data_IF_719421043019
#
_entry.id   IF_719421043019
#
_cell.length_a   1.000
_cell.length_b   1.000
_cell.length_c   1.000
_cell.angle_alpha   90.00
_cell.angle_beta   90.00
_cell.angle_gamma   90.00
#
_symmetry.space_group_name_H-M   'P 1'
#
loop_
_entity.id
_entity.type
_entity.pdbx_description
1 polymer ?
#
# COMPACT_ATOMS: atom_id res chain seq x y z
N UNK A 1 -9.23 27.00 -9.78
CA UNK A 1 -9.37 25.72 -8.40
C UNK A 1 -9.63 24.36 -9.64
N UNK A 2 -8.05 23.92 -9.34
CA UNK A 2 -8.40 22.79 -9.83
C UNK A 2 -9.46 21.90 -8.36
N UNK A 3 -9.94 21.24 -9.19
CA UNK A 3 -10.81 19.81 -8.47
C UNK A 3 -9.67 19.11 -7.56
N UNK A 4 -9.65 19.11 -6.42
CA UNK A 4 -8.49 17.78 -6.17
C UNK A 4 -9.50 16.31 -6.49
N UNK A 5 -8.51 15.45 -6.18
CA UNK A 5 -9.49 14.16 -6.86
C UNK A 5 -10.17 13.89 -5.65
N UNK A 6 -11.41 13.78 -5.52
CA UNK A 6 -12.28 13.08 -4.24
C UNK A 6 -12.26 11.54 -4.76
N UNK A 7 -11.44 10.68 -3.42
CA UNK A 7 -11.54 9.02 -3.72
C UNK A 7 -12.69 8.47 -3.41
N UNK A 8 -13.00 7.23 -3.87
CA UNK A 8 -14.39 6.92 -3.52
C UNK A 8 -14.28 5.46 -4.03
N UNK A 9 -14.43 4.26 -3.53
CA UNK A 9 -14.63 2.89 -3.59
C UNK A 9 -15.73 2.68 -4.60
N UNK A 10 -15.70 2.14 -5.56
CA UNK A 10 -16.75 1.64 -6.15
C UNK A 10 -16.59 0.26 -7.30
N UNK A 11 -17.16 -0.43 -6.44
CA UNK A 11 -16.61 -2.31 -6.68
C UNK A 11 -15.47 -2.67 -6.19
N UNK A 12 -15.05 -2.41 -5.40
CA UNK A 12 -13.54 -2.14 -5.10
C UNK A 12 -12.73 -1.46 -6.26
N UNK A 13 -12.75 -0.56 -6.55
CA UNK A 13 -11.66 0.31 -7.30
C UNK A 13 -11.95 1.34 -6.71
N UNK A 14 -10.66 2.29 -7.03
CA UNK A 14 -10.54 3.68 -6.25
C UNK A 14 -10.79 4.32 -7.13
N UNK A 15 -11.81 5.17 -7.58
CA UNK A 15 -12.28 6.22 -8.30
C UNK A 15 -11.30 7.45 -8.00
N UNK A 16 -10.27 7.71 -8.82
CA UNK A 16 -9.26 8.53 -9.27
C UNK A 16 -7.99 8.29 -8.98
N UNK A 17 -7.70 6.87 -8.56
CA UNK A 17 -6.39 6.72 -8.91
C UNK A 17 -6.58 6.16 -10.12
N UNK A 18 -5.30 5.76 -11.09
CA UNK A 18 -4.70 5.64 -11.91
C UNK A 18 -4.30 4.05 -11.87
N UNK A 19 -5.55 3.09 -12.81
CA UNK A 19 -5.53 2.01 -12.76
C UNK A 19 -4.30 1.11 -13.59
N UNK A 20 -3.66 0.24 -12.72
CA UNK A 20 -2.60 -0.39 -13.23
C UNK A 20 -2.12 -1.54 -13.22
N UNK A 21 -3.46 -2.63 -14.03
CA UNK A 21 -3.72 -4.06 -13.31
C UNK A 21 -2.52 -4.97 -13.21
N UNK A 22 -2.00 -5.27 -12.09
CA UNK A 22 -1.14 -6.47 -12.02
C UNK A 22 -1.39 -7.90 -12.25
N UNK A 23 -0.79 -8.80 -12.32
CA UNK A 23 -1.56 -9.96 -12.54
C UNK A 23 -0.79 -10.90 -11.23
N UNK A 24 -0.25 -10.67 -10.18
CA UNK A 24 -0.27 -10.75 -9.01
C UNK A 24 -1.18 -10.69 -7.85
N UNK A 25 -2.35 -11.41 -8.23
CA UNK A 25 -3.45 -11.41 -7.11
C UNK A 25 -4.17 -12.69 -7.62
N UNK A 26 -4.90 -13.20 -6.58
CA UNK A 26 -6.17 -14.12 -6.50
C UNK A 26 -7.27 -13.90 -5.51
N UNK A 27 -8.33 -14.70 -5.32
CA UNK A 27 -9.58 -14.92 -4.46
C UNK A 27 -9.29 -14.34 -3.07
N UNK A 28 -9.28 -13.72 -2.51
CA UNK A 28 -9.43 -14.07 -0.88
C UNK A 28 -10.67 -15.34 -0.69
N UNK A 29 -10.43 -15.45 0.93
CA UNK A 29 -11.16 -16.51 0.94
C UNK A 29 -12.33 -16.42 1.31
N UNK A 30 -13.71 -17.02 1.46
CA UNK A 30 -14.96 -16.59 1.37
C UNK A 30 -15.27 -16.33 2.46
N UNK A 31 -14.64 -16.37 4.06
CA UNK A 31 -15.29 -16.55 5.00
C UNK A 31 -14.56 -15.15 5.61
N UNK A 32 -13.34 -14.25 4.66
CA UNK A 32 -12.44 -13.21 5.24
C UNK A 32 -13.32 -12.18 4.98
N UNK A 33 -13.68 -11.03 5.54
CA UNK A 33 -13.62 -9.41 5.24
C UNK A 33 -12.37 -9.00 5.41
N UNK A 34 -12.32 -7.77 4.98
CA UNK A 34 -11.61 -6.92 5.38
C UNK A 34 -12.35 -5.95 5.95
N UNK A 35 -11.05 -6.03 6.88
CA UNK A 35 -10.52 -5.61 8.18
C UNK A 35 -9.49 -4.47 8.70
N UNK A 36 -8.61 -4.96 7.94
CA UNK A 36 -7.15 -4.34 8.41
C UNK A 36 -6.61 -3.59 7.26
N UNK A 37 -5.83 -2.45 7.31
CA UNK A 37 -4.95 -1.72 6.21
C UNK A 37 -3.42 -1.54 6.68
N UNK A 38 -2.75 -2.61 5.75
CA UNK A 38 -1.20 -2.62 6.03
C UNK A 38 -0.46 -1.75 5.17
N UNK A 39 0.03 -0.82 6.24
CA UNK A 39 1.16 0.50 5.61
C UNK A 39 2.38 0.17 5.37
N UNK A 40 3.22 -0.13 4.27
CA UNK A 40 4.43 -0.04 3.63
C UNK A 40 5.35 0.70 2.89
N UNK A 41 6.68 0.41 2.70
CA UNK A 41 6.99 1.64 2.00
C UNK A 41 7.70 0.49 0.81
N UNK A 42 8.28 1.34 -0.25
CA UNK A 42 9.17 0.69 -1.07
C UNK A 42 9.89 1.80 -2.17
N UNK A 43 10.93 1.58 -2.69
CA UNK A 43 11.72 2.03 -3.26
C UNK A 43 12.62 1.18 -4.23
N UNK A 44 12.39 1.53 -5.70
CA UNK A 44 13.24 0.64 -6.54
C UNK A 44 14.10 1.13 -7.84
N UNK A 45 15.55 1.60 -7.99
CA UNK A 45 16.37 0.87 -6.73
C UNK A 45 15.94 1.43 -5.16
N UNK A 46 16.66 1.04 -4.57
CA UNK A 46 16.54 1.37 -2.74
C UNK A 46 16.95 2.73 -2.77
N UNK A 47 16.25 3.46 -1.71
CA UNK A 47 15.77 4.58 -1.92
C UNK A 47 16.02 6.11 -3.02
N UNK A 48 15.73 5.07 -4.09
CA UNK A 48 15.66 5.90 -5.50
C UNK A 48 14.42 5.72 -5.72
N UNK A 49 13.91 7.19 -6.15
CA UNK A 49 12.07 7.52 -6.41
C UNK A 49 11.99 7.93 -8.28
N UNK A 50 10.86 7.71 -8.32
CA UNK A 50 10.42 8.38 -9.85
C UNK A 50 10.57 7.62 -11.12
N UNK A 51 11.19 6.19 -10.73
CA UNK A 51 12.01 5.45 -11.74
C UNK A 51 11.17 4.61 -12.94
N UNK A 52 9.59 4.84 -12.32
CA UNK A 52 8.81 3.80 -12.63
C UNK A 52 8.76 2.00 -12.86
N UNK A 53 9.66 1.72 -11.88
CA UNK A 53 10.38 0.42 -11.55
C UNK A 53 9.58 -0.22 -10.49
N UNK A 54 8.82 0.44 -9.61
CA UNK A 54 7.75 -0.41 -8.47
C UNK A 54 6.75 -0.76 -9.38
N UNK A 55 6.15 0.05 -10.41
CA UNK A 55 4.86 -0.09 -10.98
C UNK A 55 5.27 -1.57 -11.94
N UNK A 56 6.40 -1.41 -12.53
CA UNK A 56 7.22 -2.90 -13.49
C UNK A 56 7.24 -3.86 -12.49
N UNK A 57 7.63 -3.60 -11.20
CA UNK A 57 7.65 -4.82 -10.68
C UNK A 57 6.41 -5.87 -10.21
N UNK A 58 5.43 -5.14 -9.88
CA UNK A 58 4.34 -5.45 -9.30
C UNK A 58 3.68 -6.01 -10.81
N UNK A 59 3.61 -5.66 -12.05
CA UNK A 59 3.43 -5.84 -13.11
C UNK A 59 4.17 -7.52 -13.75
N UNK A 60 5.19 -7.65 -13.22
CA UNK A 60 6.23 -8.85 -13.53
C UNK A 60 6.66 -8.13 -14.97
N UNK A 61 6.80 -6.89 -14.89
CA UNK A 61 7.50 -6.44 -16.17
C UNK A 61 9.15 -5.91 -15.86
N UNK A 62 9.48 -5.96 -15.02
CA UNK A 62 10.42 -5.31 -14.18
C UNK A 62 12.15 -5.69 -15.22
N UNK A 63 12.48 -4.96 -15.75
CA UNK A 63 13.85 -5.66 -16.44
C UNK A 63 15.19 -5.97 -15.66
N UNK A 64 15.24 -6.84 -15.36
CA UNK A 64 16.10 -7.31 -13.90
C UNK A 64 17.74 -6.79 -14.23
N UNK A 65 18.16 -6.48 -15.76
CA UNK A 65 18.95 -6.16 -16.19
C UNK A 65 19.74 -4.67 -15.80
N UNK A 66 18.77 -4.18 -15.38
CA UNK A 66 19.06 -2.65 -15.36
C UNK A 66 19.36 -2.04 -13.93
N UNK A 67 19.34 -2.57 -13.09
CA UNK A 67 19.94 -2.61 -11.68
C UNK A 67 20.65 -4.14 -10.84
N UNK A 68 21.46 -4.22 -10.64
CA UNK A 68 22.26 -5.22 -9.79
C UNK A 68 21.28 -5.29 -8.45
N UNK A 69 20.43 -4.50 -7.96
CA UNK A 69 19.39 -4.80 -6.82
C UNK A 69 18.24 -5.56 -7.85
N UNK A 70 18.21 -5.39 -8.43
CA UNK A 70 17.32 -6.26 -9.75
C UNK A 70 16.86 -7.54 -9.59
N UNK A 71 18.26 -7.95 -9.67
CA UNK A 71 18.82 -9.23 -9.58
C UNK A 71 18.60 -10.12 -8.44
N UNK A 72 18.40 -9.58 -7.25
CA UNK A 72 18.23 -9.88 -6.25
C UNK A 72 16.87 -10.44 -5.95
N UNK A 73 16.29 -9.70 -6.48
CA UNK A 73 14.34 -9.89 -6.65
C UNK A 73 13.53 -10.26 -7.76
N UNK A 74 14.71 -10.95 -8.74
CA UNK A 74 14.08 -11.68 -9.78
C UNK A 74 13.19 -12.85 -9.44
N UNK A 75 12.12 -12.91 -10.67
CA UNK A 75 11.67 -13.57 -10.26
C UNK A 75 10.05 -13.59 -9.21
N UNK A 76 10.76 -12.85 -7.92
CA UNK A 76 9.16 -12.73 -7.32
C UNK A 76 8.01 -12.18 -7.64
N UNK A 77 7.44 -13.00 -7.31
CA UNK A 77 6.01 -12.27 -7.64
C UNK A 77 5.09 -11.50 -6.32
N UNK A 78 4.92 -10.20 -6.29
CA UNK A 78 4.29 -9.77 -5.45
C UNK A 78 3.56 -8.70 -5.89
N UNK A 79 2.55 -7.74 -5.18
CA UNK A 79 1.65 -6.55 -5.24
C UNK A 79 1.60 -6.62 -4.10
N UNK A 80 1.21 -5.07 -3.97
CA UNK A 80 -0.31 -4.25 -3.27
C UNK A 80 -1.19 -4.01 -3.87
N UNK A 81 -2.54 -3.21 -3.38
CA UNK A 81 -3.22 -2.59 -3.68
C UNK A 81 -3.10 -1.27 -4.22
N UNK A 82 -2.58 -0.42 -3.23
CA UNK A 82 -1.90 0.96 -4.23
C UNK A 82 -0.50 0.98 -3.91
N UNK A 83 0.04 1.86 -4.89
CA UNK A 83 0.87 3.02 -4.24
C UNK A 83 0.57 4.47 -4.54
N UNK A 84 1.45 5.34 -3.27
CA UNK A 84 1.91 6.89 -3.68
C UNK A 84 2.97 7.22 -3.66
N UNK A 85 2.90 7.88 -5.38
CA UNK A 85 4.24 7.88 -5.70
C UNK A 85 4.82 9.25 -4.53
N UNK A 86 5.89 10.04 -4.54
CA UNK A 86 6.11 11.21 -4.11
C UNK A 86 5.83 12.49 -4.18
N UNK A 87 5.48 12.05 -5.71
CA UNK A 87 4.46 13.27 -6.62
C UNK A 87 3.42 13.42 -5.78
N UNK A 88 2.55 12.32 -5.31
CA UNK A 88 1.43 12.26 -4.82
C UNK A 88 0.13 11.49 -5.66
N UNK A 89 0.50 11.04 -6.73
CA UNK A 89 -0.16 10.68 -8.18
C UNK A 89 -0.46 8.68 -6.97
N UNK A 90 -1.73 8.43 -6.96
CA UNK A 90 -2.09 6.68 -6.14
C UNK A 90 -2.29 6.24 -7.43
N UNK A 91 -1.31 4.95 -7.61
CA UNK A 91 -1.46 4.08 -8.59
C UNK A 91 -2.44 2.82 -8.05
N UNK A 92 -3.24 2.45 -8.48
CA UNK A 92 -4.54 0.85 -7.92
C UNK A 92 -3.51 -0.45 -8.75
N UNK A 93 -3.55 -1.37 -8.52
CA UNK A 93 -2.49 -2.12 -9.07
C UNK A 93 -3.77 -3.84 -9.03
N UNK A 94 -4.33 -3.64 -7.92
CA UNK A 94 -5.51 -4.96 -7.47
C UNK A 94 -6.59 -4.63 -6.84
N UNK A 95 -7.86 -4.87 -7.29
CA UNK A 95 -9.00 -4.50 -7.22
C UNK A 95 -9.16 -4.83 -5.42
N UNK A 96 -9.72 -4.44 -4.90
CA UNK A 96 -10.21 -4.50 -3.29
C UNK A 96 -10.54 -5.69 -2.61
N UNK A 97 -11.23 -6.01 -3.42
CA UNK A 97 -12.14 -7.45 -3.63
C UNK A 97 -11.33 -8.28 -3.56
N UNK A 98 -10.06 -8.44 -4.40
CA UNK A 98 -9.16 -9.39 -4.72
C UNK A 98 -7.74 -9.16 -3.72
N UNK A 99 -7.23 -10.52 -3.67
CA UNK A 99 -5.95 -10.90 -2.49
C UNK A 99 -4.71 -10.26 -3.01
N UNK A 100 -4.29 -9.14 -2.56
CA UNK A 100 -3.20 -8.85 -3.51
C UNK A 100 -2.07 -9.85 -2.45
N UNK A 101 -0.60 -9.34 -3.34
CA UNK A 101 0.22 -10.13 -2.32
C UNK A 101 1.36 -9.36 -1.70
N UNK A 102 1.22 -8.66 -0.70
CA UNK A 102 2.10 -7.83 0.23
C UNK A 102 2.72 -8.12 1.34
N UNK A 103 2.18 -8.98 1.99
CA UNK A 103 2.39 -8.79 3.64
C UNK A 103 3.24 -10.40 3.65
N UNK A 104 3.39 -11.03 2.95
CA UNK A 104 4.05 -12.15 2.90
C UNK A 104 3.56 -13.39 4.35
N UNK A 105 4.22 -13.85 5.10
CA UNK A 105 4.14 -14.53 6.17
C UNK A 105 3.80 -13.16 7.35
N UNK A 106 2.44 -13.45 7.51
CA UNK A 106 2.24 -12.41 8.98
C UNK A 106 1.05 -12.57 9.70
N UNK A 107 1.04 -12.17 11.16
CA UNK A 107 0.05 -12.38 12.28
C UNK A 107 -0.07 -10.90 12.57
N UNK A 108 -1.66 -10.54 13.05
CA UNK A 108 -2.35 -9.52 13.04
C UNK A 108 -2.98 -9.97 14.08
N UNK A 109 -3.46 -9.58 15.50
CA UNK A 109 -3.97 -10.12 16.68
C UNK A 109 -4.33 -11.44 16.68
N UNK A 110 -2.88 -12.29 16.31
CA UNK A 110 -2.35 -13.65 16.47
C UNK A 110 -3.71 -14.33 15.37
N UNK A 111 -4.84 -13.76 14.49
CA UNK A 111 -4.84 -14.01 12.97
C UNK A 111 -3.91 -14.24 12.20
N UNK A 112 -3.51 -15.18 11.62
CA UNK A 112 -2.08 -14.92 10.84
C UNK A 112 -2.82 -15.24 9.12
N UNK A 113 -1.53 -15.01 8.12
CA UNK A 113 -2.39 -14.60 6.59
C UNK A 113 -2.58 -13.64 6.59
N UNK A 114 -1.94 -12.59 6.90
CA UNK A 114 -2.94 -10.81 7.35
C UNK A 114 -2.91 -10.50 5.27
N UNK A 115 -2.59 -11.38 4.01
CA UNK A 115 -2.97 -10.62 2.97
C UNK A 115 -4.57 -11.68 2.50
N UNK A 116 -4.90 -12.13 3.24
CA UNK A 116 -6.37 -12.78 3.22
C UNK A 116 -7.48 -11.86 3.69
N UNK A 117 -7.13 -10.44 4.57
CA UNK A 117 -8.12 -9.84 4.89
C UNK A 117 -7.76 -8.51 5.16
N UNK A 118 -7.09 -8.29 4.59
CA UNK A 118 -5.89 -6.79 4.32
C UNK A 118 -5.51 -6.30 3.55
N UNK A 119 -5.82 -4.56 3.14
CA UNK A 119 -5.47 -3.89 2.03
C UNK A 119 -4.00 -2.97 2.15
N UNK A 120 -2.91 -3.87 1.62
CA UNK A 120 -1.88 -3.03 1.55
C UNK A 120 -1.63 -1.83 0.52
N UNK A 121 -1.27 -0.61 1.25
CA UNK A 121 -1.06 0.48 0.57
C UNK A 121 0.66 0.92 0.71
N UNK A 122 1.23 0.90 -0.83
CA UNK A 122 2.61 1.19 -0.55
C UNK A 122 2.56 2.73 -0.60
N UNK A 123 3.68 3.19 0.12
CA UNK A 123 4.52 4.47 -0.30
C UNK A 123 5.53 4.90 -0.50
N UNK A 124 5.82 5.27 -1.93
CA UNK A 124 7.03 5.57 -2.48
C UNK A 124 8.10 5.86 -1.75
N UNK A 125 9.20 5.86 -1.00
CA UNK A 125 10.21 5.74 0.16
C UNK A 125 10.61 4.51 0.34
N UNK A 126 11.56 4.72 1.70
CA UNK A 126 12.50 3.77 2.74
C UNK A 126 12.35 4.35 4.14
N UNK A 127 12.76 3.22 4.73
CA UNK A 127 13.07 3.00 6.53
C UNK A 127 14.20 4.38 6.61
N UNK A 128 14.82 4.79 5.68
CA UNK A 128 15.73 6.30 6.18
C UNK A 128 15.94 7.18 5.84
N UNK A 129 14.43 8.33 5.06
CA UNK A 129 14.05 9.26 4.26
C UNK A 129 12.86 9.80 4.95
N UNK A 130 12.00 10.62 5.43
CA UNK A 130 10.96 10.92 5.43
C UNK A 130 10.01 11.11 4.26
N UNK A 131 8.65 10.78 4.38
CA UNK A 131 7.25 10.86 3.37
C UNK A 131 7.42 12.45 2.77
N UNK A 132 6.56 12.66 1.87
CA UNK A 132 6.54 14.03 1.59
C UNK A 132 5.14 14.23 1.81
N UNK A 133 4.79 15.60 2.17
CA UNK A 133 3.63 16.09 2.97
C UNK A 133 2.95 15.83 2.09
N UNK A 134 2.52 15.61 0.70
CA UNK A 134 1.19 15.84 -0.02
C UNK A 134 1.11 13.64 -0.16
N UNK A 135 2.20 13.15 0.33
CA UNK A 135 1.39 11.29 0.66
C UNK A 135 0.78 11.45 1.72
N UNK A 136 1.15 12.03 2.75
CA UNK A 136 0.31 11.78 3.84
C UNK A 136 -1.26 12.53 3.15
N UNK A 137 -1.21 13.58 2.78
CA UNK A 137 -2.64 14.31 2.29
C UNK A 137 -3.43 13.35 1.48
N UNK A 138 -2.83 12.67 0.72
CA UNK A 138 -3.23 11.19 -0.03
C UNK A 138 -4.06 10.29 0.51
N UNK A 139 -2.80 9.71 1.67
CA UNK A 139 -3.03 8.41 2.22
C UNK A 139 -4.28 8.70 2.95
N UNK A 140 -4.66 9.86 3.90
CA UNK A 140 -5.75 10.33 4.29
C UNK A 140 -6.64 10.16 3.91
N UNK A 141 -6.48 11.08 2.29
CA UNK A 141 -8.03 10.95 1.67
C UNK A 141 -8.41 9.20 1.19
N UNK A 142 -7.34 8.71 0.94
CA UNK A 142 -7.25 7.31 0.50
C UNK A 142 -7.93 6.33 1.29
N UNK A 143 -7.43 6.63 2.81
CA UNK A 143 -7.95 5.65 4.49
C UNK A 143 -9.44 6.48 4.56
N UNK A 144 -10.01 7.12 4.23
CA UNK A 144 -11.36 7.50 4.52
C UNK A 144 -12.27 7.41 3.27
N UNK A 145 -11.57 6.59 2.13
CA UNK A 145 -12.52 6.54 1.36
C UNK A 145 -13.01 5.05 1.53
N UNK A 146 -11.67 4.01 1.69
CA UNK A 146 -11.53 2.92 2.30
C UNK A 146 -12.56 2.51 3.29
N UNK A 147 -12.20 3.40 4.65
CA UNK A 147 -13.06 3.42 6.11
C UNK A 147 -14.66 3.33 5.81
N UNK A 148 -14.99 3.94 4.74
CA UNK A 148 -16.07 4.48 4.08
C UNK A 148 -16.69 2.85 3.34
N UNK A 149 -16.33 2.30 2.93
CA UNK A 149 -16.26 0.98 2.00
C UNK A 149 -16.43 -0.21 3.05
N UNK A 150 -15.29 0.09 3.40
CA UNK A 150 -15.15 -1.26 4.54
C UNK A 150 -14.88 -0.90 6.56
N UNK A 151 -15.81 -0.85 6.72
CA UNK A 151 -16.27 0.21 7.80
C UNK A 151 -15.02 -1.16 9.33
N UNK A 152 -15.08 -1.84 9.04
CA UNK A 152 -14.03 -2.45 9.84
C UNK A 152 -12.58 -2.18 10.01
N UNK A 153 -12.35 -1.79 8.94
CA UNK A 153 -10.37 -0.91 8.97
C UNK A 153 -10.59 0.17 9.73
N UNK A 154 -11.67 0.88 10.57
CA UNK A 154 -11.75 2.03 11.31
C UNK A 154 -10.60 1.98 12.44
N UNK A 155 -10.16 0.69 12.79
CA UNK A 155 -9.29 0.52 14.31
C UNK A 155 -8.35 -0.36 14.23
N UNK A 156 -8.27 -0.12 12.45
CA UNK A 156 -7.19 -1.04 12.21
C UNK A 156 -6.46 -1.13 10.99
N UNK A 157 -5.42 -0.31 11.24
CA UNK A 157 -4.23 0.34 11.20
C UNK A 157 -2.93 0.01 11.24
N UNK A 158 -2.27 -0.99 10.96
CA UNK A 158 -0.96 -0.88 11.29
C UNK A 158 0.34 -1.10 10.07
N UNK A 159 1.56 -1.09 10.22
CA UNK A 159 2.55 -1.09 9.48
C UNK A 159 3.14 -2.24 9.58
N UNK A 160 3.51 -3.03 8.20
CA UNK A 160 3.82 -3.71 7.88
C UNK A 160 4.95 -5.03 8.74
N UNK A 161 5.82 -3.51 9.68
CA UNK A 161 6.15 -4.18 10.88
C UNK A 161 6.02 -4.45 11.92
N UNK A 162 4.34 -4.31 12.05
CA UNK A 162 3.58 -5.02 13.05
C UNK A 162 3.23 -5.92 13.09
N UNK A 163 2.90 -6.28 11.57
CA UNK A 163 2.22 -7.75 11.67
C UNK A 163 3.19 -9.03 11.00
N UNK A 164 4.34 -8.39 10.67
CA UNK A 164 5.84 -9.15 10.40
C UNK A 164 7.23 -8.95 11.44
N UNK A 165 7.04 -8.75 13.04
CA UNK A 165 8.05 -8.46 13.61
C UNK A 165 9.22 -9.62 13.50
N UNK A 166 10.41 -8.89 13.13
CA UNK A 166 11.81 -9.33 13.02
C UNK A 166 11.93 -9.60 11.69
N UNK A 167 11.05 -9.54 10.44
CA UNK A 167 11.39 -9.89 8.98
C UNK A 167 11.46 -8.74 8.42
N UNK A 168 10.22 -7.46 8.62
CA UNK A 168 10.26 -6.34 7.99
C UNK A 168 10.34 -5.25 8.91
N UNK A 169 10.60 -4.35 8.31
CA UNK A 169 11.14 -3.30 9.03
C UNK A 169 10.17 -2.19 8.44
N UNK A 170 9.59 -1.58 7.45
CA UNK A 170 8.91 -1.21 6.56
C UNK A 170 7.54 -1.31 7.66
N UNK A 171 6.85 0.59 7.39
CA UNK A 171 7.12 1.57 6.93
C UNK A 171 8.28 2.61 8.04
N UNK A 172 8.47 1.98 8.33
CA UNK A 172 10.02 2.27 9.16
C UNK A 172 9.94 3.46 9.89
N UNK A 173 11.17 4.18 10.89
CA UNK A 173 10.63 4.94 11.92
C UNK A 173 10.34 6.83 11.00
N UNK A 174 10.82 6.84 9.99
CA UNK A 174 10.01 7.99 9.17
C UNK A 174 8.81 7.77 8.74
N UNK A 175 8.19 6.99 9.09
CA UNK A 175 6.57 7.16 8.70
C UNK A 175 6.28 7.78 10.31
N UNK A 176 5.92 9.03 10.03
CA UNK A 176 4.90 9.80 11.32
C UNK A 176 3.92 9.13 11.42
N UNK A 177 3.71 8.26 12.35
CA UNK A 177 2.03 7.65 12.91
C UNK A 177 1.04 8.77 13.15
N UNK A 178 2.37 9.70 13.97
CA UNK A 178 1.05 10.64 14.43
C UNK A 178 0.49 11.63 14.10
N UNK A 179 1.29 12.31 13.24
CA UNK A 179 0.48 12.97 12.28
C UNK A 179 -0.40 12.26 11.20
N UNK A 180 0.06 11.26 10.61
CA UNK A 180 -1.14 10.38 9.84
C UNK A 180 -2.47 10.37 10.50
N UNK A 181 -2.29 9.81 12.44
CA UNK A 181 -3.23 9.78 12.64
C UNK A 181 -4.35 11.18 13.33
N UNK A 182 -3.60 12.32 13.76
CA UNK A 182 -3.93 13.26 14.02
C UNK A 182 -4.86 13.63 12.37
N UNK A 183 -4.29 14.13 11.21
CA UNK A 183 -4.80 14.60 9.97
C UNK A 183 -5.73 13.38 9.62
N UNK A 184 -5.76 11.90 9.85
CA UNK A 184 -7.07 11.18 9.99
C UNK A 184 -8.08 11.58 10.42
N UNK A 185 -7.67 11.93 11.82
CA UNK A 185 -8.80 12.55 12.58
C UNK A 185 -9.62 14.10 12.61
N UNK A 186 -9.15 14.50 12.12
CA UNK A 186 -9.54 16.02 11.78
C UNK A 186 -10.30 15.90 10.49
N UNK A 187 -10.22 14.85 9.46
CA UNK A 187 -10.59 14.82 8.48
C UNK A 187 -12.00 13.99 8.51
N UNK A 188 -12.34 13.39 9.85
CA UNK A 188 -13.84 13.16 10.28
C UNK A 188 -14.71 14.12 10.33
N UNK A 189 -13.67 14.97 11.26
CA UNK A 189 -15.05 16.43 11.70
C UNK A 189 -15.62 17.12 10.75
#
# INVERSE_FOLDING_TARGET
MQHEPSFQVVEGQLQGARQVPSPNFNARPTDQEIQLLVIHNISLPPSQFGGGYIEQFFQNQLDWSQHPYFQTIQGMQVSAHLLILRTGEVLQFVNFADRAWHAGRSSYMAQPECNDYSIGIELEGSDDLPFEEVQYARLVQVVQALQQAYPRIQQHIAGHSDIAPGRKTDPGPFFDWQRFREQLSQAKA
#
